data_IF_095745354246
#
_entry.id   IF_095745354246
#
_cell.length_a   1.000
_cell.length_b   1.000
_cell.length_c   1.000
_cell.angle_alpha   90.00
_cell.angle_beta   90.00
_cell.angle_gamma   90.00
#
_symmetry.space_group_name_H-M   'P 1'
#
loop_
_entity.id
_entity.type
_entity.pdbx_description
1 polymer ?
#
# COMPACT_ATOMS: atom_id res chain seq x y z
N UNK A 1 -8.17 24.60 34.03
CA UNK A 1 -8.16 23.56 33.88
C UNK A 1 -6.30 23.57 33.57
N UNK A 2 -5.78 22.47 34.12
CA UNK A 2 -4.36 22.38 34.34
C UNK A 2 -3.95 21.48 32.85
N UNK A 3 -3.14 22.41 32.36
CA UNK A 3 -2.80 21.52 30.76
C UNK A 3 -1.90 20.14 31.35
N UNK A 4 -2.22 19.29 30.54
CA UNK A 4 -1.44 18.06 30.91
C UNK A 4 -0.43 17.85 29.33
N UNK A 5 1.26 17.15 29.87
CA UNK A 5 1.94 16.37 28.90
C UNK A 5 0.74 15.69 28.02
N UNK A 6 1.13 15.55 26.52
CA UNK A 6 -0.11 14.74 25.93
C UNK A 6 0.55 13.20 25.51
N UNK A 7 2.05 12.89 25.95
CA UNK A 7 2.49 11.87 26.26
C UNK A 7 2.23 10.59 27.91
N UNK A 8 2.87 12.06 28.62
CA UNK A 8 2.78 10.82 30.32
C UNK A 8 1.86 11.63 31.41
N UNK A 9 0.93 12.64 30.67
CA UNK A 9 0.22 13.19 31.75
C UNK A 9 0.54 14.18 32.44
N UNK A 10 1.75 14.45 32.61
CA UNK A 10 2.23 14.94 34.00
C UNK A 10 1.60 16.70 33.43
N UNK A 11 1.32 17.19 34.51
CA UNK A 11 1.02 19.22 34.69
C UNK A 11 2.50 19.58 34.07
N UNK A 12 1.37 20.34 32.87
CA UNK A 12 2.37 21.33 31.96
C UNK A 12 2.42 23.00 32.35
N UNK A 13 3.65 23.29 32.88
CA UNK A 13 4.21 24.90 33.37
C UNK A 13 5.06 25.60 31.80
N UNK A 14 5.01 26.75 32.26
CA UNK A 14 5.11 27.52 30.75
C UNK A 14 4.16 28.29 29.78
N UNK A 15 4.80 28.36 28.35
CA UNK A 15 4.04 29.02 27.54
C UNK A 15 2.50 27.83 27.45
N UNK A 16 1.55 28.93 26.86
CA UNK A 16 0.17 28.40 26.44
C UNK A 16 -0.23 27.30 25.45
N UNK A 17 1.29 27.06 24.84
CA UNK A 17 0.66 25.87 23.18
C UNK A 17 1.75 24.98 23.86
N UNK A 18 2.42 24.80 24.53
CA UNK A 18 3.55 23.75 25.27
C UNK A 18 2.09 22.53 25.31
N UNK A 19 2.76 21.48 24.57
CA UNK A 19 1.83 20.13 24.96
C UNK A 19 2.68 18.75 25.05
N UNK A 20 3.89 19.17 25.82
CA UNK A 20 4.77 18.23 26.32
C UNK A 20 5.44 19.01 26.92
N UNK A 21 5.80 17.97 28.46
CA UNK A 21 6.46 18.32 29.77
C UNK A 21 8.02 18.64 29.22
N UNK A 22 8.57 17.69 28.10
CA UNK A 22 9.99 18.12 27.90
C UNK A 22 10.16 17.55 26.07
N UNK A 23 11.56 17.45 26.19
CA UNK A 23 11.88 16.85 24.79
C UNK A 23 11.80 15.70 24.19
N UNK A 24 12.08 15.28 25.35
CA UNK A 24 12.03 13.43 25.11
C UNK A 24 10.50 12.83 25.42
N UNK A 25 9.62 13.61 25.95
CA UNK A 25 8.43 12.98 25.24
C UNK A 25 7.59 13.89 23.96
N UNK A 26 8.21 14.53 23.48
CA UNK A 26 7.90 15.34 22.66
C UNK A 26 8.30 14.60 20.93
N UNK A 27 9.85 13.52 21.67
CA UNK A 27 10.12 12.64 20.19
C UNK A 27 9.75 11.48 20.54
N UNK A 28 9.21 10.56 21.63
CA UNK A 28 8.95 9.30 21.87
C UNK A 28 7.21 10.10 21.28
N UNK A 29 6.77 10.60 21.18
CA UNK A 29 5.57 10.52 21.16
C UNK A 29 5.34 10.46 19.70
N UNK A 30 6.46 11.40 19.23
CA UNK A 30 6.57 11.48 17.22
C UNK A 30 6.36 10.20 16.96
N UNK A 31 7.41 9.51 17.36
CA UNK A 31 8.64 8.38 17.31
C UNK A 31 7.16 6.69 17.33
N UNK A 32 6.82 7.13 18.48
CA UNK A 32 5.51 6.15 18.51
C UNK A 32 4.73 6.37 17.52
N UNK A 33 4.13 7.55 17.14
CA UNK A 33 3.07 8.23 15.80
C UNK A 33 3.63 7.13 14.51
N UNK A 34 5.30 7.59 14.11
CA UNK A 34 5.70 7.47 13.00
C UNK A 34 5.85 6.03 13.21
N UNK A 35 5.81 4.81 13.85
CA UNK A 35 6.13 3.68 13.94
C UNK A 35 4.77 2.82 13.51
N UNK A 36 3.58 3.85 14.21
CA UNK A 36 2.28 3.11 13.77
C UNK A 36 2.32 3.07 12.33
N UNK A 37 1.96 4.16 11.49
CA UNK A 37 2.11 4.66 10.58
C UNK A 37 3.32 3.49 9.22
N UNK A 38 4.25 3.73 9.90
CA UNK A 38 5.50 2.84 8.99
C UNK A 38 4.83 1.02 9.18
N UNK A 39 4.05 1.03 10.13
CA UNK A 39 3.81 -0.50 10.02
C UNK A 39 2.66 -0.64 9.28
N UNK A 40 2.03 0.15 9.36
CA UNK A 40 1.00 -0.09 8.16
C UNK A 40 1.17 0.13 6.83
N UNK A 41 2.57 0.95 6.57
CA UNK A 41 3.19 1.09 5.17
C UNK A 41 3.92 -0.25 5.25
N UNK A 42 4.41 -0.45 5.79
CA UNK A 42 5.19 -2.22 5.62
C UNK A 42 4.31 -3.11 5.17
N UNK A 43 3.01 -3.55 6.18
CA UNK A 43 2.05 -4.15 6.07
C UNK A 43 1.60 -4.01 3.83
N UNK A 44 1.30 -2.98 3.47
CA UNK A 44 0.51 -2.51 2.25
C UNK A 44 1.96 -3.19 1.02
N UNK A 45 2.67 -2.70 1.74
CA UNK A 45 4.48 -2.87 0.71
C UNK A 45 4.15 -4.16 0.70
N UNK A 46 3.94 -4.97 1.76
CA UNK A 46 4.41 -6.68 1.40
C UNK A 46 3.25 -7.23 0.69
N UNK A 47 2.35 -6.81 0.94
CA UNK A 47 1.24 -6.91 -0.33
C UNK A 47 1.59 -6.69 -1.32
N UNK A 48 1.82 -5.63 -1.72
CA UNK A 48 2.30 -5.15 -2.98
C UNK A 48 3.65 -5.95 -3.92
N UNK A 49 4.47 -5.87 -3.42
CA UNK A 49 5.77 -6.50 -3.65
C UNK A 49 5.68 -8.20 -3.70
N UNK A 50 4.55 -9.06 -2.44
CA UNK A 50 4.30 -10.15 -2.83
C UNK A 50 3.30 -10.72 -4.66
N UNK A 51 2.34 -9.31 -4.42
CA UNK A 51 1.56 -9.61 -5.77
C UNK A 51 2.71 -9.67 -7.22
N UNK A 52 3.69 -8.45 -6.84
CA UNK A 52 4.56 -8.33 -8.04
C UNK A 52 5.20 -9.20 -8.88
N UNK A 53 5.52 -9.70 -7.45
CA UNK A 53 6.63 -11.25 -7.77
C UNK A 53 5.74 -12.59 -7.99
N UNK A 54 3.98 -12.17 -8.13
CA UNK A 54 3.56 -13.55 -8.40
C UNK A 54 3.17 -13.23 -9.92
N UNK A 55 3.15 -11.99 -10.33
CA UNK A 55 2.79 -11.29 -11.42
C UNK A 55 3.94 -11.15 -12.55
N UNK A 56 5.19 -11.12 -12.10
CA UNK A 56 6.50 -11.16 -12.72
C UNK A 56 6.93 -12.56 -13.04
N UNK A 57 6.53 -13.58 -12.17
CA UNK A 57 7.04 -14.88 -12.35
C UNK A 57 6.33 -15.61 -13.02
N UNK A 58 4.96 -15.79 -13.22
CA UNK A 58 4.05 -15.75 -14.48
C UNK A 58 4.41 -15.02 -16.13
N UNK A 59 4.84 -13.70 -15.71
CA UNK A 59 5.10 -13.18 -16.83
C UNK A 59 6.82 -14.04 -17.88
N UNK A 60 7.56 -14.28 -16.57
CA UNK A 60 8.92 -14.84 -16.72
C UNK A 60 8.83 -16.41 -17.63
N UNK A 61 7.61 -16.87 -16.83
CA UNK A 61 7.30 -18.66 -17.65
C UNK A 61 6.55 -18.17 -18.39
N UNK A 62 6.06 -17.44 -19.71
CA UNK A 62 5.69 -16.92 -20.77
C UNK A 62 4.13 -16.82 -20.69
N UNK A 63 3.33 -16.95 -19.41
CA UNK A 63 1.72 -16.79 -18.93
C UNK A 63 1.48 -15.31 -18.86
N UNK A 64 0.70 -15.44 -20.05
CA UNK A 64 -0.23 -13.97 -20.10
C UNK A 64 -1.80 -14.22 -19.67
N UNK A 65 -2.34 -15.38 -19.83
CA UNK A 65 -3.37 -15.86 -19.05
C UNK A 65 -3.48 -16.59 -18.07
N UNK A 66 -4.30 -16.64 -16.73
CA UNK A 66 -4.15 -17.38 -15.73
C UNK A 66 -5.09 -17.06 -14.96
N UNK A 67 -5.89 -18.39 -14.86
CA UNK A 67 -7.10 -18.47 -13.87
C UNK A 67 -6.70 -17.74 -12.86
N UNK A 68 -8.11 -16.87 -12.38
CA UNK A 68 -8.54 -16.05 -10.63
C UNK A 68 -7.90 -17.10 -9.63
N UNK A 69 -8.53 -18.31 -9.76
CA UNK A 69 -8.30 -19.47 -8.88
C UNK A 69 -6.55 -19.75 -8.40
N UNK A 70 -5.92 -19.80 -9.74
CA UNK A 70 -4.60 -19.76 -9.77
C UNK A 70 -3.84 -19.08 -8.60
N UNK A 71 -4.28 -17.87 -8.71
CA UNK A 71 -3.68 -16.86 -8.63
C UNK A 71 -3.86 -16.63 -7.29
N UNK A 72 -5.18 -17.04 -6.75
CA UNK A 72 -5.69 -16.73 -5.44
C UNK A 72 -4.96 -18.12 -4.33
N UNK A 73 -4.77 -19.30 -5.14
CA UNK A 73 -3.97 -20.40 -4.21
C UNK A 73 -2.61 -19.95 -4.21
N UNK A 74 -2.07 -18.84 -5.10
CA UNK A 74 -0.93 -18.22 -4.78
C UNK A 74 -0.57 -17.29 -3.89
N UNK A 75 -1.82 -16.87 -3.29
CA UNK A 75 -2.29 -15.71 -1.87
C UNK A 75 -2.55 -14.31 -2.92
N UNK A 76 -2.13 -14.16 -4.07
CA UNK A 76 -2.14 -13.00 -4.76
C UNK A 76 -3.56 -11.98 -3.91
N UNK A 77 -2.91 -10.85 -3.66
CA UNK A 77 -4.50 -10.35 -3.26
C UNK A 77 -4.92 -9.33 -3.96
N UNK A 78 -6.68 -9.50 -4.41
CA UNK A 78 -6.94 -8.56 -5.31
C UNK A 78 -7.86 -7.35 -4.61
N UNK A 79 -7.17 -6.91 -3.79
CA UNK A 79 -7.91 -5.74 -3.54
C UNK A 79 -6.71 -4.81 -3.08
N UNK A 80 -5.49 -5.25 -3.61
CA UNK A 80 -4.36 -4.22 -3.30
C UNK A 80 -3.62 -4.06 -4.65
N UNK A 81 -3.44 -2.92 -4.96
CA UNK A 81 -2.97 -2.41 -6.09
C UNK A 81 -2.50 -1.36 -6.19
N UNK A 82 -1.29 -0.81 -7.06
CA UNK A 82 -0.54 0.34 -7.14
C UNK A 82 -1.64 1.92 -7.87
N UNK A 83 -2.58 1.26 -8.71
CA UNK A 83 -3.22 2.10 -9.25
C UNK A 83 -4.25 1.35 -10.53
N UNK A 84 -5.02 1.86 -10.62
CA UNK A 84 -6.43 0.96 -11.87
C UNK A 84 -7.21 2.45 -13.06
N UNK A 85 -7.74 1.49 -13.67
CA UNK A 85 -8.20 2.57 -14.55
C UNK A 85 -9.07 1.70 -15.70
N UNK A 86 -10.13 2.29 -15.46
CA UNK A 86 -11.30 2.13 -16.10
C UNK A 86 -11.61 2.52 -17.93
N UNK A 87 -11.72 1.58 -18.97
CA UNK A 87 -11.43 1.76 -20.13
C UNK A 87 -12.56 0.94 -21.13
N UNK A 88 -13.72 1.93 -21.26
CA UNK A 88 -15.10 1.54 -22.02
C UNK A 88 -14.48 1.53 -23.45
N UNK A 89 -14.95 -0.12 -24.01
CA UNK A 89 -15.46 -0.85 -23.49
C UNK A 89 -14.93 -2.57 -22.96
N UNK A 90 -13.63 -1.85 -23.01
CA UNK A 90 -12.75 -3.12 -22.45
C UNK A 90 -12.91 -3.31 -20.97
N UNK A 91 -12.99 -2.39 -20.15
CA UNK A 91 -12.84 -2.86 -18.61
C UNK A 91 -12.07 -2.19 -17.86
N UNK A 92 -11.81 -2.70 -16.65
CA UNK A 92 -11.07 -2.13 -15.75
C UNK A 92 -9.25 -2.72 -15.79
N UNK A 93 -8.56 -2.18 -15.88
CA UNK A 93 -7.04 -2.47 -16.06
C UNK A 93 -6.45 -2.07 -14.76
N UNK A 94 -5.56 -3.24 -13.88
CA UNK A 94 -4.97 -2.92 -13.01
C UNK A 94 -3.70 -3.07 -12.79
N UNK A 95 -2.45 -2.23 -12.00
CA UNK A 95 -1.41 -1.98 -11.84
C UNK A 95 -0.92 -2.62 -10.75
N UNK A 96 0.00 -3.58 -10.79
CA UNK A 96 1.21 -3.82 -9.62
C UNK A 96 2.28 -3.34 -9.97
N UNK A 97 2.78 -1.98 -9.26
CA UNK A 97 4.31 -1.37 -10.18
C UNK A 97 4.34 -1.55 -11.68
N UNK A 98 4.90 -2.16 -12.55
CA UNK A 98 5.34 -2.33 -13.74
C UNK A 98 4.35 -3.46 -14.56
N UNK A 99 3.65 -4.23 -13.86
CA UNK A 99 2.72 -5.67 -14.08
C UNK A 99 1.02 -4.68 -13.98
N UNK A 100 0.50 -4.84 -15.31
CA UNK A 100 -1.05 -4.92 -15.41
C UNK A 100 -1.14 -6.39 -15.66
N UNK A 101 -2.83 -6.02 -14.99
CA UNK A 101 -3.78 -7.24 -15.23
C UNK A 101 -5.05 -6.65 -15.50
N UNK A 102 -5.88 -7.74 -16.09
CA UNK A 102 -7.38 -7.31 -16.67
C UNK A 102 -7.89 -8.49 -16.03
N UNK A 103 -9.18 -8.85 -14.98
CA UNK A 103 -10.06 -9.82 -15.23
C UNK A 103 -10.93 -10.23 -16.19
N UNK A 104 -11.21 -11.21 -16.62
CA UNK A 104 -12.37 -11.64 -17.73
C UNK A 104 -13.36 -11.70 -16.78
N UNK A 105 -14.90 -11.70 -17.78
CA UNK A 105 -15.67 -12.39 -17.33
C UNK A 105 -15.87 -13.67 -17.08
N UNK A 106 -15.10 -14.55 -17.52
CA UNK A 106 -14.31 -15.88 -17.39
C UNK A 106 -13.72 -16.35 -16.13
N UNK A 107 -13.58 -15.33 -15.86
CA UNK A 107 -12.26 -15.41 -14.50
C UNK A 107 -11.07 -15.23 -15.00
N UNK A 108 -10.62 -15.22 -15.76
CA UNK A 108 -8.92 -15.33 -16.35
C UNK A 108 -8.00 -13.79 -16.77
N UNK A 109 -7.36 -14.05 -15.63
CA UNK A 109 -6.84 -12.39 -15.43
C UNK A 109 -5.49 -12.83 -16.89
N UNK A 110 -5.49 -11.51 -17.05
CA UNK A 110 -5.08 -11.37 -18.20
C UNK A 110 -3.29 -10.69 -18.20
N UNK A 111 -2.70 -10.97 -17.64
CA UNK A 111 -0.98 -10.26 -17.87
C UNK A 111 -0.38 -9.52 -18.19
N UNK A 112 0.51 -8.75 -18.50
CA UNK A 112 0.93 -7.76 -19.28
C UNK A 112 2.36 -6.83 -18.40
N UNK A 113 3.47 -6.94 -19.04
CA UNK A 113 4.39 -5.82 -18.44
C UNK A 113 3.75 -4.58 -19.05
N UNK A 114 3.60 -3.62 -18.34
CA UNK A 114 3.11 -2.05 -18.64
C UNK A 114 3.13 -1.07 -17.59
N UNK A 115 3.56 -0.08 -18.21
CA UNK A 115 3.84 1.13 -17.68
C UNK A 115 2.60 1.94 -17.32
N UNK A 116 2.04 2.21 -15.87
CA UNK A 116 0.84 3.37 -16.26
C UNK A 116 1.67 4.72 -16.96
N UNK A 117 1.30 5.06 -18.34
CA UNK A 117 1.74 6.19 -18.46
C UNK A 117 1.37 7.49 -18.06
N UNK A 118 0.42 7.53 -17.15
CA UNK A 118 0.00 8.99 -16.82
C UNK A 118 0.78 9.00 -15.16
N UNK A 119 1.47 8.42 -14.82
CA UNK A 119 2.54 8.28 -13.54
C UNK A 119 3.57 9.41 -13.55
N UNK A 120 3.63 10.31 -12.78
CA UNK A 120 4.85 11.23 -13.17
C UNK A 120 6.18 11.21 -13.17
N UNK A 121 6.66 9.74 -11.95
CA UNK A 121 8.02 9.45 -12.06
C UNK A 121 8.31 8.56 -13.31
N UNK A 122 7.65 8.77 -14.81
CA UNK A 122 8.23 8.18 -15.88
C UNK A 122 9.01 8.93 -16.67
#
# INVERSE_FOLDING_TARGET
MERQCTRCGKPLKGRSDKKFCNDDCRSDYHNELRRARDKQLRAVNRILSSNWKILSAALREGLREVPAEDLAARNFNFKIYTTSRCRFPVGRTYWCYNCAYRISRRGIVHIRESVCRNNAYL
#
